data_IF_222771796788
#
_entry.id   IF_222771796788
#
_cell.length_a   1.000
_cell.length_b   1.000
_cell.length_c   1.000
_cell.angle_alpha   90.00
_cell.angle_beta   90.00
_cell.angle_gamma   90.00
#
_symmetry.space_group_name_H-M   'P 1'
#
loop_
_entity.id
_entity.type
_entity.pdbx_description
1 polymer ?
#
# COMPACT_ATOMS: atom_id res chain seq x y z
N UNK A 1 -2.81 29.92 3.03
CA UNK A 1 -3.67 29.13 2.14
C UNK A 1 -4.16 29.38 0.64
N UNK A 2 -4.00 30.57 0.55
CA UNK A 2 -3.98 31.38 -0.71
C UNK A 2 -2.96 30.87 -1.75
N UNK A 3 -1.77 30.81 -1.07
CA UNK A 3 -0.86 30.36 -2.22
C UNK A 3 -0.83 28.75 -2.38
N UNK A 4 -1.16 28.12 -1.34
CA UNK A 4 -1.20 26.93 -1.57
C UNK A 4 -2.72 26.41 -2.56
N UNK A 5 -3.39 26.95 -2.75
CA UNK A 5 -4.49 26.76 -3.41
C UNK A 5 -4.09 27.41 -4.75
N UNK A 6 -3.28 28.66 -5.59
CA UNK A 6 -2.85 28.70 -6.59
C UNK A 6 -1.54 27.88 -6.97
N UNK A 7 -0.68 27.05 -5.76
CA UNK A 7 0.26 26.09 -6.41
C UNK A 7 -0.65 24.87 -6.87
N UNK A 8 -1.77 25.02 -6.06
CA UNK A 8 -2.43 23.78 -6.61
C UNK A 8 -2.75 23.67 -7.88
N UNK A 9 -3.46 24.89 -8.02
CA UNK A 9 -4.44 25.46 -9.71
C UNK A 9 -3.14 25.35 -10.18
N UNK A 10 -2.17 25.17 -10.33
CA UNK A 10 -0.81 25.16 -11.07
C UNK A 10 -0.10 24.23 -11.38
N UNK A 11 -0.59 23.18 -10.39
CA UNK A 11 0.03 21.57 -10.54
C UNK A 11 1.49 22.32 -10.03
N UNK A 12 1.69 23.17 -8.96
CA UNK A 12 2.76 23.08 -8.30
C UNK A 12 2.93 22.31 -7.11
N UNK A 13 4.42 22.02 -6.88
CA UNK A 13 4.71 21.24 -5.70
C UNK A 13 5.09 21.89 -4.68
N UNK A 14 3.95 22.75 -3.87
CA UNK A 14 4.05 23.28 -2.94
C UNK A 14 2.93 23.02 -1.86
N UNK A 15 3.15 22.65 -0.49
CA UNK A 15 2.95 22.15 0.77
C UNK A 15 2.46 23.03 1.84
N UNK A 16 1.80 23.18 2.63
CA UNK A 16 1.88 23.98 3.73
C UNK A 16 2.57 23.32 4.65
N UNK A 17 3.38 24.06 5.89
CA UNK A 17 3.76 23.23 6.75
C UNK A 17 2.50 23.32 7.85
N UNK A 18 2.02 22.06 8.06
CA UNK A 18 1.18 22.08 8.99
C UNK A 18 1.55 21.64 10.30
N UNK A 19 0.73 22.17 11.27
CA UNK A 19 0.94 21.39 13.06
C UNK A 19 0.02 20.96 12.79
N UNK A 20 0.76 20.23 14.35
CA UNK A 20 -0.70 19.13 15.15
C UNK A 20 -1.79 19.56 14.96
N UNK A 21 -1.78 20.73 15.60
CA UNK A 21 -3.24 21.14 15.68
C UNK A 21 -3.91 21.46 13.40
N UNK A 22 -2.92 21.81 13.01
CA UNK A 22 -3.75 21.56 11.56
C UNK A 22 -4.32 20.31 10.96
N UNK A 23 -3.35 19.72 11.34
CA UNK A 23 -4.10 18.07 11.42
C UNK A 23 -5.19 17.58 12.04
N UNK A 24 -4.93 17.42 13.25
CA UNK A 24 -6.74 17.47 14.24
C UNK A 24 -7.49 18.22 13.43
N UNK A 25 -7.56 19.26 12.84
CA UNK A 25 -8.68 20.55 12.54
C UNK A 25 -8.61 20.02 11.05
N UNK A 26 -8.17 19.20 10.32
CA UNK A 26 -8.56 18.67 8.83
C UNK A 26 -9.85 18.63 8.24
N UNK A 27 -10.54 19.16 7.92
CA UNK A 27 -11.48 18.81 7.41
C UNK A 27 -11.58 17.14 6.76
N UNK A 28 -10.78 17.12 5.66
CA UNK A 28 -10.09 16.17 4.67
C UNK A 28 -9.95 15.33 5.46
N UNK A 29 -9.10 14.92 6.62
CA UNK A 29 -9.20 13.62 7.56
C UNK A 29 -10.61 13.11 8.13
N UNK A 30 -11.25 14.42 8.70
CA UNK A 30 -12.32 14.14 9.42
C UNK A 30 -13.58 13.34 8.35
N UNK A 31 -13.61 13.76 7.08
CA UNK A 31 -14.51 13.57 5.78
C UNK A 31 -14.40 11.54 5.38
N UNK A 32 -12.91 11.50 5.28
CA UNK A 32 -12.56 9.99 5.33
C UNK A 32 -12.58 9.28 6.72
N UNK A 33 -12.78 9.91 7.82
CA UNK A 33 -13.34 9.15 8.74
C UNK A 33 -11.79 8.84 9.73
N UNK A 34 -11.28 9.51 9.50
CA UNK A 34 -9.78 8.97 10.43
C UNK A 34 -9.86 8.85 11.61
N UNK A 35 -10.67 10.22 12.58
CA UNK A 35 -10.49 10.10 14.21
C UNK A 35 -11.40 9.35 14.80
N UNK A 36 -11.15 8.46 15.58
CA UNK A 36 -12.22 7.63 16.07
C UNK A 36 -11.94 8.41 18.20
N UNK A 37 -12.84 8.73 18.51
CA UNK A 37 -13.00 9.00 20.03
C UNK A 37 -13.29 8.00 20.91
N UNK A 38 -12.59 8.02 22.29
CA UNK A 38 -12.30 6.93 22.95
C UNK A 38 -12.37 8.08 24.32
N UNK A 39 -13.33 6.94 25.43
CA UNK A 39 -13.40 7.67 26.82
C UNK A 39 -11.84 6.75 27.33
N UNK A 40 -11.06 7.83 28.04
CA UNK A 40 -9.95 7.28 28.58
C UNK A 40 -10.38 8.03 30.15
N UNK A 41 -10.79 7.43 31.53
CA UNK A 41 -10.54 8.10 32.51
C UNK A 41 -11.48 8.93 32.52
N UNK A 42 -12.55 8.72 31.90
CA UNK A 42 -13.75 9.41 31.96
C UNK A 42 -13.51 10.67 31.31
N UNK A 43 -12.75 11.00 30.23
CA UNK A 43 -12.26 11.89 29.34
C UNK A 43 -12.57 11.51 28.21
N UNK A 44 -13.08 12.33 27.28
CA UNK A 44 -13.53 11.86 25.54
C UNK A 44 -11.88 12.51 24.89
N UNK A 45 -10.74 11.44 24.23
CA UNK A 45 -9.80 11.15 23.78
C UNK A 45 -10.07 10.93 22.18
N UNK A 46 -9.60 12.19 21.34
CA UNK A 46 -9.84 12.05 19.68
C UNK A 46 -8.36 11.02 19.36
N UNK A 47 -8.51 9.87 18.95
CA UNK A 47 -7.14 9.27 18.34
C UNK A 47 -7.49 9.03 16.48
N UNK A 48 -6.00 8.99 16.31
CA UNK A 48 -6.06 8.59 14.97
C UNK A 48 -6.41 7.16 14.82
N UNK A 49 -7.68 6.32 13.99
CA UNK A 49 -8.35 5.34 13.97
C UNK A 49 -7.36 4.62 12.76
N UNK A 50 -8.69 4.07 12.14
CA UNK A 50 -7.88 3.22 11.03
C UNK A 50 -7.41 4.15 9.88
N UNK A 51 -6.42 2.96 9.41
CA UNK A 51 -5.41 3.57 8.01
C UNK A 51 -5.54 3.32 7.42
N UNK A 52 -6.60 1.76 7.71
CA UNK A 52 -7.17 1.57 5.88
C UNK A 52 -8.53 0.83 6.61
N UNK A 53 -9.52 0.62 5.07
CA UNK A 53 -10.79 0.65 5.47
C UNK A 53 -10.51 -0.97 4.01
N UNK A 54 -11.40 -2.23 5.29
CA UNK A 54 -11.46 -3.20 4.65
C UNK A 54 -12.92 -3.46 4.30
N UNK A 55 -13.17 -4.00 3.20
CA UNK A 55 -15.10 -3.92 3.16
C UNK A 55 -15.65 -5.48 3.80
N UNK A 56 -14.83 -6.43 3.54
CA UNK A 56 -15.40 -7.63 4.17
C UNK A 56 -14.45 -8.24 5.97
N UNK A 57 -13.66 -7.31 6.16
CA UNK A 57 -13.16 -7.53 7.72
C UNK A 57 -12.81 -6.12 8.24
N UNK A 58 -14.19 -4.94 8.79
CA UNK A 58 -13.60 -4.02 9.22
C UNK A 58 -12.92 -3.98 10.45
N UNK A 59 -12.11 -2.91 10.79
CA UNK A 59 -11.20 -3.15 11.13
C UNK A 59 -12.46 -3.09 13.25
N UNK A 60 -11.35 -3.53 14.32
CA UNK A 60 -12.12 -3.53 15.35
C UNK A 60 -11.60 -1.66 15.97
N UNK A 61 -13.10 -1.32 16.66
CA UNK A 61 -12.59 0.24 16.84
C UNK A 61 -11.99 0.22 18.00
N UNK A 62 -10.98 1.24 18.13
CA UNK A 62 -10.31 1.61 19.58
C UNK A 62 -10.69 1.55 20.83
N UNK A 63 -10.26 0.72 21.09
CA UNK A 63 -10.68 0.80 22.92
C UNK A 63 -9.69 1.74 23.83
N UNK A 64 -10.33 1.98 25.06
CA UNK A 64 -9.22 2.43 26.16
C UNK A 64 -8.27 1.69 26.49
N UNK A 65 -7.35 2.33 27.04
CA UNK A 65 -5.88 1.25 27.21
C UNK A 65 -6.22 0.85 28.62
N UNK A 66 -5.81 -0.29 28.99
CA UNK A 66 -6.99 -1.30 30.11
C UNK A 66 -5.57 -0.36 31.45
N UNK A 67 -6.41 -0.40 32.59
CA UNK A 67 -6.00 -0.28 33.69
C UNK A 67 -4.61 -1.20 34.11
N UNK A 68 -3.72 -0.76 34.91
CA UNK A 68 -2.50 -1.43 35.51
C UNK A 68 -3.29 -2.60 36.23
N UNK A 69 -2.83 -3.74 35.53
CA UNK A 69 -3.42 -5.28 36.19
C UNK A 69 -4.74 -5.64 35.99
N UNK A 70 -5.63 -4.90 35.15
CA UNK A 70 -7.09 -5.36 34.54
C UNK A 70 -7.13 -6.50 34.38
N UNK A 71 -6.30 -7.21 33.19
CA UNK A 71 -6.33 -8.33 32.90
C UNK A 71 -5.27 -9.25 33.78
N UNK A 72 -4.76 -9.00 34.74
CA UNK A 72 -3.98 -9.75 35.35
C UNK A 72 -4.22 -11.25 35.63
N UNK A 73 -5.39 -11.01 36.15
CA UNK A 73 -6.12 -12.56 36.62
C UNK A 73 -6.75 -13.34 35.18
N UNK A 74 -7.19 -12.52 34.31
CA UNK A 74 -7.87 -13.25 33.13
C UNK A 74 -6.54 -14.30 32.27
N UNK A 75 -5.20 -13.36 32.68
CA UNK A 75 -4.13 -13.70 31.65
C UNK A 75 -3.58 -14.97 32.87
N UNK A 76 -3.22 -14.99 33.85
CA UNK A 76 -3.20 -15.96 34.83
C UNK A 76 -3.82 -17.35 34.86
N UNK A 77 -5.41 -17.13 34.41
CA UNK A 77 -5.90 -18.15 34.75
C UNK A 77 -6.34 -18.97 33.56
N UNK A 78 -5.86 -18.56 31.96
CA UNK A 78 -5.53 -18.66 30.78
C UNK A 78 -4.78 -20.24 30.88
N UNK A 79 -5.30 -21.50 30.39
CA UNK A 79 -4.89 -22.69 30.16
C UNK A 79 -3.71 -22.65 29.38
N UNK A 80 -2.16 -23.27 30.17
CA UNK A 80 -0.98 -23.31 29.50
C UNK A 80 -1.59 -23.50 27.60
N UNK A 81 -1.25 -22.78 27.38
CA UNK A 81 -0.92 -23.32 25.47
C UNK A 81 -0.70 -24.75 25.30
N UNK A 82 -0.96 -25.74 25.21
CA UNK A 82 -0.82 -27.11 24.60
C UNK A 82 -0.26 -26.47 23.20
N UNK A 83 0.99 -26.73 23.17
CA UNK A 83 1.70 -26.64 21.63
C UNK A 83 1.11 -27.58 20.68
N UNK A 84 0.46 -26.85 19.93
CA UNK A 84 -0.85 -27.83 19.12
C UNK A 84 0.27 -28.46 18.60
N UNK A 85 0.24 -30.31 18.64
CA UNK A 85 0.69 -31.71 17.99
C UNK A 85 0.96 -31.38 16.33
N UNK A 86 -0.29 -30.19 15.90
CA UNK A 86 -0.23 -30.44 14.60
C UNK A 86 0.36 -28.87 13.91
N UNK A 87 1.35 -28.98 14.76
CA UNK A 87 2.31 -28.55 13.71
C UNK A 87 2.84 -29.73 12.81
N UNK A 88 1.49 -30.10 11.79
CA UNK A 88 1.70 -30.91 10.79
C UNK A 88 3.07 -30.43 10.31
N UNK A 89 4.34 -31.41 10.13
CA UNK A 89 5.43 -30.98 9.41
C UNK A 89 4.96 -30.41 8.45
N UNK A 90 5.73 -28.78 8.75
CA UNK A 90 5.65 -28.00 7.46
C UNK A 90 6.34 -28.66 6.23
N UNK A 91 5.65 -28.91 5.40
CA UNK A 91 6.31 -29.63 4.72
C UNK A 91 7.32 -28.82 4.21
N UNK A 92 8.97 -29.52 3.66
CA UNK A 92 10.40 -28.78 4.01
C UNK A 92 9.93 -27.43 2.89
N UNK A 93 9.10 -26.49 3.17
CA UNK A 93 8.98 -25.33 2.64
C UNK A 93 10.12 -24.73 2.36
N UNK A 94 11.16 -25.59 1.19
CA UNK A 94 12.31 -24.50 1.17
C UNK A 94 11.95 -23.80 -0.61
N UNK A 95 10.72 -23.56 -0.41
CA UNK A 95 10.16 -22.61 -1.29
C UNK A 95 10.10 -21.13 -0.47
N UNK A 96 9.42 -19.97 -1.50
CA UNK A 96 9.48 -18.77 -0.88
C UNK A 96 8.24 -18.79 -0.46
N UNK A 97 8.11 -18.00 1.11
CA UNK A 97 7.19 -17.83 1.20
C UNK A 97 5.63 -17.22 1.09
N UNK A 98 6.13 -16.51 -0.18
CA UNK A 98 4.78 -16.22 -0.96
C UNK A 98 4.37 -16.42 -2.86
N UNK A 99 5.29 -17.66 -2.39
CA UNK A 99 5.13 -18.84 -3.66
C UNK A 99 3.81 -19.02 -4.01
N UNK A 100 3.44 -19.18 -5.57
CA UNK A 100 1.87 -19.20 -5.83
C UNK A 100 1.51 -17.99 -5.92
N UNK A 101 1.25 -17.31 -4.97
CA UNK A 101 0.38 -15.74 -5.02
C UNK A 101 0.98 -14.73 -6.50
N UNK A 102 -0.18 -14.46 -7.34
CA UNK A 102 -0.26 -14.28 -8.44
C UNK A 102 -0.58 -12.51 -8.63
N UNK A 103 0.25 -11.55 -8.79
CA UNK A 103 0.10 -9.88 -8.61
C UNK A 103 -0.53 -8.97 -9.76
N UNK A 104 -0.96 -8.40 -10.20
CA UNK A 104 -1.00 -7.96 -10.91
C UNK A 104 -0.99 -6.38 -10.73
N UNK A 105 0.10 -5.52 -11.06
CA UNK A 105 0.70 -4.77 -10.81
C UNK A 105 0.75 -2.91 -11.63
N UNK A 106 0.04 -2.53 -11.00
CA UNK A 106 -0.80 -1.16 -12.20
C UNK A 106 0.09 0.09 -11.14
N UNK A 107 1.02 0.06 -9.97
CA UNK A 107 1.76 0.90 -9.51
C UNK A 107 2.28 1.34 -10.05
N UNK A 108 2.61 2.94 -9.90
CA UNK A 108 3.72 4.05 -10.44
C UNK A 108 4.22 4.43 -8.98
N UNK A 109 5.72 5.25 -9.82
CA UNK A 109 6.45 5.61 -9.02
C UNK A 109 7.66 5.32 -8.37
N UNK A 110 7.43 5.18 -7.19
CA UNK A 110 8.13 4.57 -5.57
C UNK A 110 6.94 3.69 -4.78
N UNK A 111 6.27 4.54 -4.02
CA UNK A 111 5.50 4.10 -2.72
C UNK A 111 5.00 2.48 -3.20
N UNK A 112 3.98 2.92 -4.21
CA UNK A 112 2.98 1.03 -4.82
C UNK A 112 4.29 0.21 -5.03
N UNK A 113 5.18 0.92 -6.21
CA UNK A 113 6.09 -0.21 -6.50
C UNK A 113 7.09 -0.97 -5.84
N UNK A 114 7.48 0.19 -4.81
CA UNK A 114 8.29 -0.30 -3.70
C UNK A 114 7.41 -1.40 -2.58
N UNK A 115 6.27 -1.91 -2.36
CA UNK A 115 5.39 -2.26 -1.35
C UNK A 115 5.22 -3.60 -2.40
N UNK A 116 4.68 -3.26 -3.66
CA UNK A 116 4.98 -4.44 -4.36
C UNK A 116 6.04 -5.45 -4.98
N UNK A 117 6.86 -4.66 -4.95
CA UNK A 117 8.76 -5.46 -5.00
C UNK A 117 8.99 -6.23 -3.53
N UNK A 118 8.20 -5.70 -2.51
CA UNK A 118 8.68 -6.53 -1.23
C UNK A 118 7.64 -7.83 -1.15
N UNK A 119 6.19 -7.60 -1.88
CA UNK A 119 5.69 -8.96 -2.29
C UNK A 119 6.82 -10.05 -3.54
N UNK A 120 7.45 -9.42 -4.66
CA UNK A 120 8.02 -10.41 -5.18
C UNK A 120 9.62 -10.95 -4.89
N UNK A 121 10.04 -10.35 -3.60
CA UNK A 121 11.13 -10.82 -2.94
C UNK A 121 11.28 -12.11 -2.13
N UNK A 122 9.97 -11.96 -1.17
CA UNK A 122 9.26 -13.30 -0.78
C UNK A 122 8.55 -13.97 -1.70
N UNK A 123 8.25 -14.08 -3.41
CA UNK A 123 8.39 -14.79 -4.32
C UNK A 123 6.90 -15.13 -4.68
N UNK A 124 6.23 -13.91 -4.31
CA UNK A 124 4.92 -13.76 -5.06
C UNK A 124 5.52 -13.58 -7.29
N UNK A 125 4.51 -13.59 -7.89
CA UNK A 125 4.71 -13.52 -9.14
C UNK A 125 3.86 -12.76 -9.65
N UNK A 126 4.51 -11.50 -9.35
CA UNK A 126 4.12 -10.48 -10.20
C UNK A 126 4.60 -9.95 -11.50
N UNK A 127 3.31 -9.68 -12.61
CA UNK A 127 3.23 -9.22 -13.51
C UNK A 127 3.03 -7.40 -13.31
N UNK A 128 3.87 -6.89 -13.98
CA UNK A 128 3.85 -5.17 -13.88
C UNK A 128 3.11 -4.97 -14.96
N UNK A 129 2.24 -3.84 -15.24
CA UNK A 129 1.90 -3.46 -16.91
C UNK A 129 2.56 -1.86 -16.88
N UNK A 130 3.69 -1.91 -17.78
CA UNK A 130 4.17 -0.41 -18.34
C UNK A 130 3.52 -0.23 -19.46
N UNK A 131 4.06 1.04 -20.48
CA UNK A 131 3.68 1.41 -21.03
C UNK A 131 4.42 2.55 -22.06
N UNK A 132 4.48 2.28 -22.99
CA UNK A 132 5.63 3.46 -24.06
C UNK A 132 4.75 4.66 -24.13
N UNK A 133 3.29 4.23 -24.45
CA UNK A 133 2.37 5.65 -24.80
C UNK A 133 2.14 6.41 -23.61
N UNK A 134 2.56 5.65 -21.95
CA UNK A 134 2.46 6.47 -20.98
C UNK A 134 3.55 5.93 -19.70
N UNK A 135 4.60 6.26 -20.17
CA UNK A 135 5.55 6.37 -19.32
C UNK A 135 5.71 5.98 -18.03
N UNK A 136 6.19 5.32 -17.29
CA UNK A 136 6.42 5.71 -15.33
C UNK A 136 7.59 6.38 -15.51
N UNK A 137 6.36 7.46 -14.95
CA UNK A 137 7.92 8.67 -14.30
C UNK A 137 9.09 8.55 -13.75
N UNK A 138 9.05 7.06 -12.96
CA UNK A 138 10.44 7.30 -12.55
C UNK A 138 11.76 6.13 -13.26
N UNK A 139 10.99 5.88 -14.49
CA UNK A 139 12.03 6.03 -15.40
C UNK A 139 12.90 6.96 -16.27
N UNK A 140 12.24 8.48 -15.66
CA UNK A 140 13.08 9.45 -16.23
C UNK A 140 13.56 10.40 -15.45
N UNK A 141 13.90 9.89 -13.91
CA UNK A 141 14.36 10.58 -12.73
C UNK A 141 15.98 9.61 -12.38
N UNK A 142 16.83 10.53 -11.90
CA UNK A 142 18.16 9.72 -11.61
C UNK A 142 18.38 9.33 -10.65
N UNK A 143 19.41 8.56 -9.92
CA UNK A 143 20.38 8.12 -10.88
C UNK A 143 20.30 7.11 -12.42
N UNK A 144 20.90 7.70 -13.29
CA UNK A 144 20.59 6.54 -14.49
C UNK A 144 22.54 5.86 -14.52
N UNK A 145 22.68 4.64 -15.07
CA UNK A 145 23.65 4.28 -15.58
C UNK A 145 24.16 4.84 -16.38
N UNK A 146 25.94 4.64 -16.33
CA UNK A 146 26.60 5.78 -16.89
C UNK A 146 26.33 7.43 -17.03
N UNK A 147 25.37 7.69 -16.40
CA UNK A 147 24.85 9.17 -16.25
C UNK A 147 24.03 9.18 -17.72
N UNK A 148 23.32 8.42 -18.73
CA UNK A 148 22.46 8.36 -19.79
C UNK A 148 21.25 8.46 -19.25
N UNK A 149 20.74 9.22 -19.76
CA UNK A 149 19.29 9.52 -19.04
C UNK A 149 18.48 8.46 -20.24
N UNK A 150 18.39 7.39 -20.39
CA UNK A 150 17.94 6.12 -21.29
C UNK A 150 16.28 5.57 -20.54
N UNK A 151 15.80 5.71 -20.89
CA UNK A 151 14.07 5.16 -19.74
C UNK A 151 14.73 3.08 -19.34
N UNK A 152 15.44 3.06 -19.76
CA UNK A 152 16.07 1.46 -18.75
C UNK A 152 16.84 1.66 -18.02
N UNK A 153 18.06 3.18 -18.10
CA UNK A 153 18.91 3.28 -17.36
C UNK A 153 18.51 3.59 -15.62
N UNK A 154 17.15 4.35 -15.49
CA UNK A 154 17.25 4.80 -14.46
C UNK A 154 16.96 3.28 -13.28
N UNK A 155 18.09 3.72 -12.22
CA UNK A 155 18.25 2.91 -10.93
C UNK A 155 17.03 2.95 -9.92
N UNK A 156 16.21 4.40 -9.82
CA UNK A 156 15.30 4.13 -9.32
C UNK A 156 13.69 3.10 -9.75
N UNK A 157 13.73 3.45 -11.16
CA UNK A 157 12.83 1.96 -11.69
C UNK A 157 13.60 0.78 -11.69
N UNK A 158 14.31 0.32 -12.02
CA UNK A 158 15.40 -0.83 -11.90
C UNK A 158 15.12 -1.18 -10.23
N UNK A 159 15.64 -0.47 -9.25
CA UNK A 159 15.16 -0.40 -7.53
C UNK A 159 13.97 -1.00 -7.32
N UNK A 160 12.91 -0.11 -7.42
CA UNK A 160 11.22 -0.23 -7.24
C UNK A 160 10.95 -1.48 -7.79
N UNK A 161 11.51 -2.48 -9.03
CA UNK A 161 10.33 -3.53 -10.13
C UNK A 161 11.88 -4.28 -9.68
N UNK A 162 12.76 -4.35 -8.89
CA UNK A 162 13.37 -5.77 -8.78
C UNK A 162 12.35 -6.90 -9.00
N UNK A 163 12.70 -8.23 -9.43
CA UNK A 163 11.66 -9.51 -9.24
C UNK A 163 10.76 -9.92 -10.03
N UNK A 164 10.03 -8.32 -10.82
CA UNK A 164 9.05 -8.17 -11.06
C UNK A 164 9.03 -8.88 -13.12
N UNK A 165 7.83 -9.07 -13.40
CA UNK A 165 7.84 -9.38 -15.34
C UNK A 165 7.33 -8.24 -15.41
N UNK A 166 7.49 -7.58 -16.24
CA UNK A 166 7.10 -6.59 -17.29
C UNK A 166 6.70 -6.91 -18.08
N UNK A 167 4.57 -5.97 -18.90
CA UNK A 167 4.29 -6.35 -19.83
C UNK A 167 3.62 -4.92 -20.20
N UNK A 168 4.44 -4.51 -21.21
CA UNK A 168 3.71 -3.24 -22.03
C UNK A 168 2.67 -3.19 -22.56
N UNK A 169 1.33 -2.78 -22.34
CA UNK A 169 0.26 -2.37 -22.98
C UNK A 169 -0.13 -0.78 -22.74
N UNK A 170 -0.37 -0.58 -24.66
CA UNK A 170 -0.90 0.88 -24.21
C UNK A 170 -2.68 0.51 -23.61
N UNK A 171 -3.19 0.97 -22.73
CA UNK A 171 -4.50 0.66 -22.44
C UNK A 171 -5.72 1.65 -22.68
N UNK A 172 -5.08 2.39 -23.88
CA UNK A 172 -5.85 3.26 -25.01
C UNK A 172 -6.41 2.33 -25.71
N UNK A 173 -6.25 1.28 -26.40
CA UNK A 173 -6.43 0.11 -27.03
C UNK A 173 -7.59 -0.73 -26.29
N UNK A 174 -8.41 -1.34 -27.15
CA UNK A 174 -9.34 -2.48 -26.98
C UNK A 174 -9.20 -3.34 -26.34
N UNK A 175 -7.83 -4.29 -27.10
CA UNK A 175 -7.16 -5.25 -27.43
C UNK A 175 -6.24 -5.38 -26.02
N UNK A 176 -5.46 -4.47 -25.65
CA UNK A 176 -5.34 -4.43 -24.54
C UNK A 176 -5.86 -4.64 -22.72
N UNK A 177 -7.05 -3.78 -23.30
CA UNK A 177 -8.11 -4.19 -22.30
C UNK A 177 -8.52 -5.43 -21.94
N UNK A 178 -8.87 -6.34 -23.29
CA UNK A 178 -9.30 -7.73 -23.17
C UNK A 178 -8.06 -8.33 -22.35
N UNK A 179 -6.43 -8.13 -22.41
CA UNK A 179 -5.48 -8.60 -22.12
C UNK A 179 -5.23 -8.48 -20.37
N UNK A 180 -5.98 -6.89 -20.30
CA UNK A 180 -6.21 -7.22 -18.73
C UNK A 180 -7.38 -7.83 -18.34
N UNK A 181 -8.15 -7.72 -18.63
CA UNK A 181 -9.27 -8.69 -17.87
C UNK A 181 -8.98 -10.31 -18.19
N UNK A 182 -8.03 -10.93 -18.88
CA UNK A 182 -7.32 -12.48 -18.79
C UNK A 182 -6.17 -11.96 -17.26
N UNK A 183 -5.80 -10.74 -17.15
CA UNK A 183 -4.48 -10.69 -16.05
C UNK A 183 -5.34 -10.64 -15.22
N UNK A 184 -6.38 -9.72 -14.90
CA UNK A 184 -7.52 -9.73 -13.96
C UNK A 184 -8.07 -11.30 -13.37
N UNK A 185 -8.86 -12.00 -14.42
CA UNK A 185 -8.78 -13.55 -13.77
C UNK A 185 -7.63 -14.07 -13.36
N UNK A 186 -6.71 -14.31 -13.68
CA UNK A 186 -5.30 -14.77 -13.65
C UNK A 186 -4.78 -14.39 -11.59
N UNK A 187 -5.39 -13.18 -11.77
CA UNK A 187 -4.25 -12.63 -10.50
C UNK A 187 -5.25 -12.79 -9.06
N UNK A 188 -4.44 -13.25 -8.09
CA UNK A 188 -4.93 -13.33 -6.62
C UNK A 188 -5.57 -11.98 -6.06
N UNK A 189 -4.49 -11.10 -6.59
CA UNK A 189 -4.01 -9.45 -6.22
C UNK A 189 -4.06 -8.55 -7.16
N UNK A 190 -4.71 -7.32 -7.11
CA UNK A 190 -4.52 -5.97 -8.43
C UNK A 190 -4.05 -5.43 -7.24
N UNK A 191 -3.19 -4.42 -7.77
CA UNK A 191 -2.25 -3.58 -7.15
C UNK A 191 -2.46 -1.85 -7.99
N UNK A 192 -3.04 -1.22 -7.70
CA UNK A 192 -3.44 0.29 -8.34
C UNK A 192 -3.39 1.72 -7.82
N UNK A 193 -2.94 2.50 -7.96
CA UNK A 193 -2.31 3.77 -7.45
C UNK A 193 -2.46 4.97 -8.17
N UNK A 194 -3.87 4.52 -8.87
CA UNK A 194 -4.28 5.41 -9.96
C UNK A 194 -5.41 6.94 -9.55
N UNK A 195 -5.60 7.80 -9.64
CA UNK A 195 -7.04 8.61 -8.75
C UNK A 195 -7.98 8.26 -9.77
N UNK A 196 -8.87 8.28 -8.64
CA UNK A 196 -10.48 7.76 -8.75
C UNK A 196 -10.96 8.34 -9.84
N UNK A 197 -10.49 9.07 -11.04
CA UNK A 197 -11.03 8.94 -12.02
C UNK A 197 -10.55 8.18 -13.32
N UNK A 198 -9.60 7.78 -13.34
CA UNK A 198 -8.59 7.24 -14.03
C UNK A 198 -9.24 5.52 -14.62
N UNK A 199 -9.54 4.86 -13.40
CA UNK A 199 -10.33 3.77 -13.99
C UNK A 199 -11.61 3.36 -14.33
#
# INVERSE_FOLDING_TARGET
QELFRAAFEKRLLIAPVTTAEDVYNNPHLEERGLWEDVIVNGHEVRYPGRMAIFSETPQVPLSAPPSVGEHTTQVLSEPPRTPSTSLSVVPDRRGKALEGLKVLDFMWVMAGPAGSRVLADYGANIVRIDSEARMDTARTLFPFHDDEGLPDNSALYSNMNANKRGLSLDLNKPEAIEVVHDLVQWADVVLESFSPCLL
#
